data_IF_123810950681
#
_entry.id   IF_123810950681
#
_cell.length_a   1.000
_cell.length_b   1.000
_cell.length_c   1.000
_cell.angle_alpha   90.00
_cell.angle_beta   90.00
_cell.angle_gamma   90.00
#
_symmetry.space_group_name_H-M   'P 1'
#
loop_
_entity.id
_entity.type
_entity.pdbx_description
1 polymer ?
#
# COMPACT_ATOMS: atom_id res chain seq x y z
N UNK A 1 -18.86 1.12 -4.48
CA UNK A 1 -17.55 0.95 -4.73
C UNK A 1 -17.09 2.01 -5.54
N UNK A 2 -15.91 3.02 -5.37
CA UNK A 2 -15.44 4.09 -5.69
C UNK A 2 -14.72 4.10 -7.03
N UNK A 3 -14.80 3.92 -8.30
CA UNK A 3 -13.85 2.64 -8.66
C UNK A 3 -12.59 4.45 -9.28
N UNK A 4 -13.12 5.89 -9.47
CA UNK A 4 -12.26 7.01 -9.08
C UNK A 4 -11.08 6.16 -7.99
N UNK A 5 -11.75 6.74 -6.93
CA UNK A 5 -10.92 6.09 -5.94
C UNK A 5 -9.77 4.90 -6.26
N UNK A 6 -10.13 3.90 -6.28
CA UNK A 6 -9.44 2.73 -6.52
C UNK A 6 -8.17 3.06 -7.83
N UNK A 7 -8.70 3.61 -9.17
CA UNK A 7 -7.34 3.99 -9.79
C UNK A 7 -6.57 5.13 -9.55
N UNK A 8 -6.75 5.92 -8.23
CA UNK A 8 -5.94 6.70 -7.57
C UNK A 8 -5.34 5.80 -6.71
N UNK A 9 -5.22 4.91 -6.15
CA UNK A 9 -4.62 4.04 -5.07
C UNK A 9 -3.89 3.21 -5.52
N UNK A 10 -3.81 2.49 -7.05
CA UNK A 10 -2.88 2.02 -7.83
C UNK A 10 -2.28 3.13 -8.65
N UNK A 11 -2.40 4.55 -8.81
CA UNK A 11 -1.09 5.31 -9.46
C UNK A 11 -0.21 5.48 -8.32
N UNK A 12 -1.02 5.74 -6.94
CA UNK A 12 -0.25 5.77 -6.14
C UNK A 12 1.19 5.06 -5.57
N UNK A 13 0.68 3.56 -6.15
CA UNK A 13 0.99 1.91 -5.69
C UNK A 13 2.78 2.35 -6.81
N UNK A 14 2.79 3.13 -7.62
CA UNK A 14 3.92 3.36 -8.13
C UNK A 14 5.02 4.06 -7.77
N UNK A 15 4.90 5.04 -6.38
CA UNK A 15 5.52 5.45 -5.64
C UNK A 15 5.96 4.70 -4.66
N UNK A 16 7.02 5.30 -4.17
CA UNK A 16 7.83 4.70 -2.95
C UNK A 16 6.97 4.59 -1.53
N UNK A 17 6.83 3.90 -0.29
CA UNK A 17 6.36 3.71 0.58
C UNK A 17 7.08 5.14 1.62
N UNK A 18 7.67 5.38 1.47
CA UNK A 18 8.48 6.74 2.05
C UNK A 18 8.11 8.37 0.89
N UNK A 19 8.04 9.48 1.34
CA UNK A 19 7.67 10.60 0.50
C UNK A 19 8.65 11.64 1.31
N UNK A 20 8.55 12.75 0.88
CA UNK A 20 9.53 13.89 0.97
C UNK A 20 9.16 14.67 2.71
N UNK A 21 10.25 14.09 3.40
CA UNK A 21 10.04 14.53 4.78
C UNK A 21 9.20 13.81 5.92
N UNK A 22 8.35 12.56 5.15
CA UNK A 22 8.09 11.77 6.11
C UNK A 22 7.21 10.10 5.58
N UNK A 23 6.41 9.40 5.56
CA UNK A 23 6.23 8.28 5.41
C UNK A 23 5.21 8.46 3.70
N UNK A 24 4.89 7.69 2.87
CA UNK A 24 3.53 7.53 1.90
C UNK A 24 2.20 7.80 2.74
N UNK A 25 1.66 8.88 3.21
CA UNK A 25 0.31 9.11 3.40
C UNK A 25 -0.66 9.24 2.59
N UNK A 26 -0.25 9.08 1.42
CA UNK A 26 -1.57 9.30 0.23
C UNK A 26 -2.67 8.30 0.01
N UNK A 27 -2.76 7.40 0.52
CA UNK A 27 -3.59 6.06 0.42
C UNK A 27 -4.48 6.61 1.31
N UNK A 28 -4.23 6.46 2.55
CA UNK A 28 -4.88 6.80 3.84
C UNK A 28 -5.60 7.86 3.60
N UNK A 29 -5.15 9.10 3.16
CA UNK A 29 -5.39 10.29 2.98
C UNK A 29 -7.01 10.24 1.89
N UNK A 30 -6.46 9.68 0.56
CA UNK A 30 -7.68 9.45 0.16
C UNK A 30 -8.85 8.46 0.16
N UNK A 31 -8.73 7.38 1.15
CA UNK A 31 -9.23 6.90 1.75
C UNK A 31 -10.44 7.76 2.67
N UNK A 32 -9.90 8.39 3.47
CA UNK A 32 -10.27 9.09 4.60
C UNK A 32 -11.38 10.58 3.76
N UNK A 33 -10.94 10.76 2.83
CA UNK A 33 -11.39 12.11 2.08
C UNK A 33 -12.76 11.68 1.29
N UNK A 34 -12.42 10.22 1.40
CA UNK A 34 -13.45 9.48 0.21
C UNK A 34 -14.97 9.10 1.43
N UNK A 35 -14.58 8.78 2.02
CA UNK A 35 -15.57 8.68 3.96
C UNK A 35 -15.88 9.63 3.75
N UNK A 36 -15.40 11.01 3.74
CA UNK A 36 -16.03 11.87 4.24
C UNK A 36 -16.71 12.54 2.98
N UNK A 37 -17.05 11.73 1.91
CA UNK A 37 -18.01 12.20 1.07
C UNK A 37 -17.15 13.38 -0.33
N UNK A 38 -15.63 13.35 -0.20
CA UNK A 38 -15.16 13.64 -1.41
C UNK A 38 -15.49 13.51 -2.66
N UNK A 39 -15.52 14.38 -3.66
CA UNK A 39 -15.64 14.56 -4.94
C UNK A 39 -15.02 14.17 -5.86
N UNK A 40 -15.05 13.22 -6.68
CA UNK A 40 -13.73 12.45 -7.74
C UNK A 40 -12.64 13.72 -7.71
N UNK A 41 -13.67 14.75 -8.14
CA UNK A 41 -12.32 16.06 -8.46
C UNK A 41 -11.49 16.23 -7.24
N UNK A 42 -12.05 16.15 -6.04
CA UNK A 42 -11.45 16.80 -5.03
C UNK A 42 -10.58 15.81 -4.57
N UNK A 43 -10.80 14.61 -4.89
CA UNK A 43 -9.78 13.46 -4.46
C UNK A 43 -8.62 13.07 -5.94
N UNK A 44 -8.69 13.55 -7.50
CA UNK A 44 -7.85 14.03 -8.05
C UNK A 44 -6.75 14.81 -7.51
N UNK A 45 -7.63 16.38 -7.52
CA UNK A 45 -6.93 17.35 -6.83
C UNK A 45 -6.11 17.40 -5.58
N UNK A 46 -6.32 16.31 -4.72
CA UNK A 46 -5.60 16.03 -3.46
C UNK A 46 -4.53 15.27 -3.98
N UNK A 47 -4.70 14.18 -5.07
CA UNK A 47 -3.41 13.30 -5.17
C UNK A 47 -2.89 13.95 -6.04
N UNK A 48 -3.04 14.50 -7.30
CA UNK A 48 -1.98 15.37 -7.94
C UNK A 48 -1.20 16.78 -7.33
N UNK A 49 -1.92 17.27 -5.80
CA UNK A 49 -1.03 18.38 -5.08
C UNK A 49 -0.26 17.40 -4.76
N UNK A 50 -0.30 15.85 -3.72
CA UNK A 50 0.42 15.16 -2.96
C UNK A 50 1.67 14.88 -3.89
N UNK A 51 1.52 14.20 -4.91
CA UNK A 51 2.57 13.68 -5.86
C UNK A 51 3.58 14.90 -6.62
N UNK A 52 3.09 15.83 -6.41
CA UNK A 52 4.04 17.29 -6.77
C UNK A 52 4.72 17.78 -5.84
N UNK A 53 4.25 17.51 -4.17
CA UNK A 53 5.10 18.37 -3.08
C UNK A 53 6.30 17.24 -2.67
N UNK A 54 5.09 15.18 -2.55
CA UNK A 54 5.98 14.49 -1.68
C UNK A 54 6.30 13.24 -2.22
N UNK A 55 5.83 13.04 -3.32
CA UNK A 55 5.84 11.52 -3.88
C UNK A 55 7.72 11.36 -4.48
N UNK A 56 7.85 10.49 -4.12
CA UNK A 56 9.14 9.87 -4.31
C UNK A 56 9.10 8.36 -4.62
N UNK A 57 10.21 8.94 -6.56
CA UNK A 57 9.77 7.34 -6.95
C UNK A 57 10.03 6.17 -6.46
N UNK A 58 9.30 5.46 -7.16
CA UNK A 58 9.71 4.00 -6.57
C UNK A 58 11.20 3.61 -6.49
N UNK A 59 11.78 3.09 -5.78
CA UNK A 59 13.44 2.47 -6.15
C UNK A 59 12.96 1.36 -7.01
N UNK A 60 14.08 0.98 -7.84
CA UNK A 60 14.42 -0.38 -8.82
C UNK A 60 13.98 -1.06 -8.22
N UNK A 61 13.78 -2.16 -9.10
CA UNK A 61 13.30 -3.50 -8.18
C UNK A 61 14.81 -4.75 -8.26
N UNK A 62 14.18 -5.44 -6.78
CA UNK A 62 15.26 -6.01 -6.56
C UNK A 62 14.80 -7.82 -7.61
N UNK A 63 15.09 -9.13 -7.26
CA UNK A 63 15.06 -10.25 -8.17
C UNK A 63 13.45 -10.47 -7.41
N UNK A 64 12.49 -11.39 -8.77
CA UNK A 64 11.30 -11.94 -7.87
C UNK A 64 11.58 -12.29 -6.20
N UNK A 65 10.18 -11.91 -6.09
CA UNK A 65 10.49 -13.00 -3.92
C UNK A 65 8.78 -13.83 -4.72
N UNK A 66 9.47 -15.16 -3.74
CA UNK A 66 8.74 -16.27 -3.61
C UNK A 66 7.79 -16.08 -2.26
N UNK A 67 6.69 -17.09 -2.53
CA UNK A 67 5.73 -17.11 -1.33
C UNK A 67 6.37 -17.65 0.12
N UNK A 68 7.55 -18.57 -0.17
CA UNK A 68 8.39 -19.48 0.34
C UNK A 68 9.04 -18.70 1.21
N UNK A 69 9.78 -17.69 1.02
CA UNK A 69 10.96 -17.00 1.02
C UNK A 69 10.95 -15.27 1.00
N UNK A 70 9.47 -14.99 1.19
CA UNK A 70 8.87 -13.39 1.34
C UNK A 70 9.55 -12.94 2.88
N UNK A 71 9.80 -13.65 3.30
CA UNK A 71 10.21 -12.72 4.66
C UNK A 71 11.46 -12.68 4.82
N UNK A 72 12.67 -13.00 4.09
CA UNK A 72 14.38 -12.93 3.74
C UNK A 72 14.31 -11.26 3.04
N UNK A 73 13.10 -10.85 2.42
CA UNK A 73 13.21 -9.67 1.61
C UNK A 73 12.52 -8.41 2.55
N UNK A 74 12.26 -8.82 3.40
CA UNK A 74 11.55 -7.61 4.31
C UNK A 74 12.76 -6.14 4.95
N UNK A 75 12.28 -5.37 4.78
CA UNK A 75 13.10 -4.05 5.03
C UNK A 75 14.03 -3.75 3.85
N UNK A 76 13.89 -4.40 2.66
CA UNK A 76 14.88 -3.90 1.68
C UNK A 76 13.98 -2.76 0.65
N UNK A 77 14.31 -1.95 0.19
CA UNK A 77 13.71 -0.61 -0.02
C UNK A 77 13.62 -1.39 -1.42
N UNK A 78 14.24 -1.96 -2.59
CA UNK A 78 14.25 -2.41 -4.14
C UNK A 78 13.36 -3.36 -3.58
N UNK A 79 13.14 -4.48 -2.68
CA UNK A 79 12.25 -5.43 -2.81
C UNK A 79 10.57 -4.99 -2.84
N UNK A 80 10.75 -3.95 -2.75
CA UNK A 80 8.71 -2.98 -2.91
C UNK A 80 8.27 -3.59 -3.92
N UNK A 81 8.55 -3.54 -5.15
CA UNK A 81 7.55 -4.38 -6.40
C UNK A 81 7.69 -5.51 -5.91
N UNK A 82 8.65 -6.54 -6.53
CA UNK A 82 8.79 -7.80 -6.02
C UNK A 82 7.66 -8.27 -5.16
N UNK A 83 7.79 -7.81 -3.74
CA UNK A 83 6.90 -8.14 -2.57
C UNK A 83 5.57 -7.70 -2.66
N UNK A 84 5.29 -6.66 -3.39
CA UNK A 84 3.83 -6.32 -3.51
C UNK A 84 3.00 -7.60 -4.82
N UNK A 85 4.11 -7.72 -5.86
CA UNK A 85 3.44 -8.43 -7.37
C UNK A 85 3.20 -10.29 -6.64
N UNK A 86 4.42 -10.58 -5.09
CA UNK A 86 4.26 -11.77 -4.58
C UNK A 86 2.81 -12.00 -4.05
N UNK A 87 2.35 -10.35 -3.40
CA UNK A 87 1.41 -10.94 -2.66
C UNK A 87 0.16 -10.44 -3.47
N UNK A 88 -0.13 -9.94 -4.55
CA UNK A 88 -0.92 -9.53 -5.39
C UNK A 88 -1.51 -10.92 -5.90
N UNK A 89 -0.30 -11.40 -6.51
CA UNK A 89 -0.34 -13.03 -7.06
C UNK A 89 -1.22 -14.36 -6.06
N UNK A 90 -0.61 -14.17 -4.54
CA UNK A 90 -1.15 -14.80 -3.38
C UNK A 90 -2.40 -14.38 -3.26
N UNK A 91 -2.78 -13.54 -3.46
CA UNK A 91 -4.25 -12.71 -3.47
C UNK A 91 -5.29 -13.49 -4.01
N UNK A 92 -4.72 -13.35 -5.55
CA UNK A 92 -5.53 -13.66 -6.63
C UNK A 92 -5.65 -15.17 -6.62
N UNK A 93 -4.87 -16.30 -6.01
CA UNK A 93 -4.70 -17.88 -5.72
C UNK A 93 -5.81 -18.02 -4.56
N UNK A 94 -5.29 -17.03 -3.78
CA UNK A 94 -6.19 -17.45 -2.41
C UNK A 94 -7.21 -16.42 -1.76
N UNK A 95 -7.77 -15.79 -1.52
CA UNK A 95 -8.83 -14.44 -0.69
C UNK A 95 -7.59 -13.65 0.38
N UNK A 96 -8.04 -12.45 0.34
CA UNK A 96 -7.01 -11.71 1.16
C UNK A 96 -7.23 -12.40 2.29
N UNK A 97 -8.01 -12.74 3.23
CA UNK A 97 -8.25 -13.11 4.43
C UNK A 97 -7.09 -14.14 4.73
N UNK A 98 -7.33 -15.05 3.92
CA UNK A 98 -6.17 -16.22 3.97
C UNK A 98 -4.64 -15.86 4.04
N UNK A 99 -4.41 -14.81 3.06
CA UNK A 99 -3.16 -14.39 2.88
C UNK A 99 -2.77 -13.59 4.04
N UNK A 100 -3.67 -12.68 4.83
CA UNK A 100 -3.49 -11.99 5.67
C UNK A 100 -2.97 -12.57 6.89
N UNK A 101 -4.26 -13.49 6.69
CA UNK A 101 -3.64 -14.63 8.36
C UNK A 101 -2.28 -15.07 8.29
N UNK A 102 -2.14 -15.51 7.11
CA UNK A 102 -0.52 -16.73 6.98
C UNK A 102 0.40 -15.27 6.96
N UNK A 103 0.59 -14.64 6.80
CA UNK A 103 1.47 -13.67 7.16
C UNK A 103 1.44 -12.98 8.41
N UNK A 104 0.29 -12.85 9.16
CA UNK A 104 0.61 -11.93 10.59
C UNK A 104 0.57 -13.49 11.41
N UNK A 105 0.61 -14.49 11.18
CA UNK A 105 0.43 -15.93 11.59
C UNK A 105 2.43 -16.30 11.88
N UNK A 106 2.70 -15.65 10.10
CA UNK A 106 4.11 -16.24 10.00
C UNK A 106 5.14 -14.73 10.69
N UNK A 107 4.86 -13.46 10.55
CA UNK A 107 5.90 -12.48 11.25
C UNK A 107 4.97 -11.72 12.49
N UNK A 108 5.29 -12.02 13.59
CA UNK A 108 4.83 -11.04 14.73
C UNK A 108 4.89 -10.19 14.08
N UNK A 109 3.73 -9.21 14.02
CA UNK A 109 3.13 -8.08 13.97
C UNK A 109 3.57 -6.80 15.27
N UNK A 110 4.40 -6.00 15.00
CA UNK A 110 4.66 -5.34 15.85
C UNK A 110 3.91 -3.83 15.97
N UNK A 111 2.26 -3.48 16.43
CA UNK A 111 1.73 -2.25 15.86
C UNK A 111 2.41 -1.01 15.89
N UNK A 112 3.57 -0.95 17.08
CA UNK A 112 4.32 -0.04 16.18
C UNK A 112 5.36 0.08 15.63
N UNK A 113 5.41 -0.61 14.79
CA UNK A 113 6.40 -0.43 14.00
C UNK A 113 6.32 0.67 13.05
N UNK A 114 6.86 1.89 12.23
CA UNK A 114 6.44 2.57 11.73
C UNK A 114 5.30 3.84 11.89
N UNK A 115 5.49 4.24 13.43
CA UNK A 115 4.84 4.83 14.01
C UNK A 115 3.31 4.40 13.56
N UNK A 116 3.12 3.17 13.69
CA UNK A 116 1.41 2.62 13.25
C UNK A 116 1.56 2.60 12.37
N UNK A 117 2.16 3.38 11.00
CA UNK A 117 1.69 3.44 9.07
C UNK A 117 1.15 1.98 8.65
N UNK A 118 2.12 1.21 8.97
CA UNK A 118 1.82 -0.16 8.38
C UNK A 118 0.14 -0.75 8.78
N UNK A 119 -0.05 -0.60 9.97
CA UNK A 119 -1.22 -1.16 10.49
C UNK A 119 -2.19 -0.46 10.19
N UNK A 120 -2.20 0.74 9.96
CA UNK A 120 -3.52 2.07 9.30
C UNK A 120 -3.52 1.51 7.93
N UNK A 121 -2.07 1.35 6.92
CA UNK A 121 -2.43 1.19 5.35
C UNK A 121 -3.41 0.22 5.63
N UNK A 122 -2.93 -0.99 6.32
CA UNK A 122 -3.60 -2.44 5.92
C UNK A 122 -5.31 -2.20 6.30
N UNK A 123 -5.89 -1.45 7.39
CA UNK A 123 -6.91 -1.32 7.71
C UNK A 123 -7.78 -0.35 6.24
N UNK A 124 -7.06 0.51 6.36
CA UNK A 124 -7.73 0.83 4.91
C UNK A 124 -7.81 0.31 3.98
N UNK A 125 -6.57 -0.38 3.52
CA UNK A 125 -6.88 -1.13 2.12
C UNK A 125 -7.84 -2.29 2.36
N UNK A 126 -7.92 -3.19 3.33
CA UNK A 126 -9.47 -3.99 3.47
C UNK A 126 -10.63 -3.38 3.94
N UNK A 127 -10.64 -1.85 4.57
CA UNK A 127 -11.78 -1.35 4.65
C UNK A 127 -12.66 -0.47 2.87
N UNK A 128 -11.43 -0.48 2.12
CA UNK A 128 -11.60 0.01 0.51
C UNK A 128 -11.75 -1.13 -0.47
N UNK A 129 -12.02 -2.27 0.56
CA UNK A 129 -11.27 -3.52 -0.87
C UNK A 129 -9.98 -3.66 -2.13
N UNK A 130 -9.25 -2.80 -1.64
CA UNK A 130 -7.96 -2.16 -2.41
C UNK A 130 -6.88 -3.36 -2.16
N UNK A 131 -6.77 -4.32 -3.03
CA UNK A 131 -5.90 -5.53 -2.77
C UNK A 131 -4.92 -5.19 -3.77
#
# INVERSE_FOLDING_TARGET
>A
MNANLHELLDANAAFALDAKGTTNHCPMALCALADMGASDQRLRDFFEMWRGRYAIAAPGNATAVGRGDWQTSLGRPDAFGPLSDCFADWIRDEHIEVVVKAVLDAQPFAPATGAFHAIIRLAYALEVGHT
#
